data_IF_024517923845
#
_entry.id   IF_024517923845
#
_cell.length_a   1.000
_cell.length_b   1.000
_cell.length_c   1.000
_cell.angle_alpha   90.00
_cell.angle_beta   90.00
_cell.angle_gamma   90.00
#
_symmetry.space_group_name_H-M   'P 1'
#
loop_
_entity.id
_entity.type
_entity.pdbx_description
1 polymer ?
#
# COMPACT_ATOMS: atom_id res chain seq x y z
N UNK A 1 68.22 -11.12 0.18
CA UNK A 1 66.97 -11.48 -0.81
C UNK A 1 65.37 -11.62 -0.02
N UNK A 2 65.06 -10.68 -0.13
CA UNK A 2 63.36 -9.86 0.21
C UNK A 2 62.13 -11.20 -0.20
N UNK A 3 61.99 -11.82 1.06
CA UNK A 3 60.38 -12.80 0.06
C UNK A 3 59.30 -11.69 0.73
N UNK A 4 58.40 -11.09 -0.19
CA UNK A 4 57.27 -10.84 -0.24
C UNK A 4 56.18 -11.71 -1.08
N UNK A 5 55.68 -12.59 0.42
CA UNK A 5 54.83 -13.10 -0.39
C UNK A 5 53.46 -11.97 -0.31
N UNK A 6 53.14 -12.38 -1.92
CA UNK A 6 52.19 -11.76 -1.90
C UNK A 6 50.71 -12.23 -1.91
N UNK A 7 49.93 -11.32 -0.69
CA UNK A 7 48.64 -11.58 -0.30
C UNK A 7 47.62 -11.18 -1.72
N UNK A 8 46.94 -12.45 -1.99
CA UNK A 8 46.11 -12.75 -3.25
C UNK A 8 44.72 -12.22 -2.58
N UNK A 9 44.31 -10.69 -2.56
CA UNK A 9 42.69 -10.72 -2.34
C UNK A 9 41.66 -11.62 -2.33
N UNK A 10 41.28 -12.24 -2.05
CA UNK A 10 40.03 -13.30 -2.29
C UNK A 10 38.80 -12.16 -1.98
N UNK A 11 37.99 -11.76 -3.27
CA UNK A 11 36.82 -11.06 -4.04
C UNK A 11 35.71 -11.79 -3.65
N UNK A 12 34.99 -11.68 -2.27
CA UNK A 12 33.90 -12.20 -2.39
C UNK A 12 32.93 -12.03 -3.32
N UNK A 13 32.68 -12.60 -4.81
CA UNK A 13 32.14 -12.77 -5.61
C UNK A 13 30.15 -12.96 -4.87
N UNK A 14 29.63 -12.35 -3.97
CA UNK A 14 28.53 -12.17 -4.00
C UNK A 14 27.91 -13.14 -5.20
N UNK A 15 27.01 -13.71 -5.45
CA UNK A 15 26.43 -14.65 -6.61
C UNK A 15 25.60 -13.37 -7.51
N UNK A 16 25.70 -13.39 -9.06
CA UNK A 16 25.09 -12.22 -9.50
C UNK A 16 23.52 -12.05 -9.38
N UNK A 17 23.17 -13.58 -9.18
CA UNK A 17 21.31 -13.94 -8.46
C UNK A 17 21.20 -13.07 -7.47
N UNK A 18 21.61 -13.46 -6.34
CA UNK A 18 21.01 -12.20 -5.05
C UNK A 18 21.27 -11.13 -5.59
N UNK A 19 22.72 -10.07 -6.09
CA UNK A 19 22.58 -8.77 -6.39
C UNK A 19 21.11 -8.63 -7.27
N UNK A 20 21.06 -9.42 -8.10
CA UNK A 20 19.34 -9.08 -9.17
C UNK A 20 18.40 -9.10 -7.82
N UNK A 21 18.11 -9.81 -6.98
CA UNK A 21 16.96 -10.25 -6.19
C UNK A 21 16.93 -9.20 -5.41
N UNK A 22 17.92 -8.57 -4.80
CA UNK A 22 18.37 -7.05 -3.97
C UNK A 22 18.05 -5.84 -4.43
N UNK A 23 17.93 -5.55 -6.03
CA UNK A 23 17.99 -4.63 -6.54
C UNK A 23 16.69 -3.71 -6.25
N UNK A 24 16.60 -2.44 -5.64
CA UNK A 24 15.64 -1.57 -5.43
C UNK A 24 14.25 -1.66 -6.08
N UNK A 25 14.26 -2.10 -7.39
CA UNK A 25 13.56 -2.64 -8.53
C UNK A 25 12.44 -3.90 -7.83
N UNK A 26 13.14 -4.74 -7.52
CA UNK A 26 12.81 -6.21 -7.18
C UNK A 26 11.78 -6.14 -6.15
N UNK A 27 12.68 -5.10 -4.59
CA UNK A 27 12.57 -5.16 -3.08
C UNK A 27 11.29 -4.47 -3.54
N UNK A 28 11.16 -3.25 -4.63
CA UNK A 28 9.64 -2.34 -4.11
C UNK A 28 8.92 -3.60 -4.84
N UNK A 29 8.58 -4.13 -5.89
CA UNK A 29 8.16 -5.23 -6.45
C UNK A 29 7.54 -6.43 -5.17
N UNK A 30 8.54 -7.56 -4.84
CA UNK A 30 8.29 -8.50 -3.87
C UNK A 30 7.29 -7.84 -2.51
N UNK A 31 7.87 -6.35 -1.95
CA UNK A 31 7.08 -5.76 -0.97
C UNK A 31 5.53 -5.23 -1.42
N UNK A 32 5.45 -4.94 -2.40
CA UNK A 32 3.98 -4.46 -3.10
C UNK A 32 3.23 -5.75 -3.34
N UNK A 33 3.91 -7.21 -3.67
CA UNK A 33 3.00 -8.57 -3.52
C UNK A 33 2.96 -8.73 -2.52
N UNK A 34 3.39 -8.63 -1.33
CA UNK A 34 3.18 -9.18 -0.13
C UNK A 34 2.08 -8.33 0.29
N UNK A 35 2.17 -6.94 0.31
CA UNK A 35 0.95 -5.80 0.68
C UNK A 35 -0.10 -6.10 -0.07
N UNK A 36 -0.02 -6.20 -1.64
CA UNK A 36 -1.37 -6.78 -2.33
C UNK A 36 -1.89 -8.23 -1.64
N UNK A 37 -1.47 -9.08 -1.39
CA UNK A 37 -1.76 -10.36 -0.96
C UNK A 37 -2.55 -10.22 0.42
N UNK A 38 -2.14 -9.10 1.36
CA UNK A 38 -2.45 -8.75 2.35
C UNK A 38 -3.76 -7.93 2.48
N UNK A 39 -3.78 -7.33 0.90
CA UNK A 39 -5.38 -6.69 1.06
C UNK A 39 -6.35 -7.33 0.58
N UNK A 40 -5.61 -8.38 -0.96
CA UNK A 40 -6.93 -9.00 -0.95
C UNK A 40 -7.57 -9.83 0.05
N UNK A 41 -6.46 -10.42 1.15
CA UNK A 41 -7.24 -11.43 1.69
C UNK A 41 -8.06 -10.67 2.74
N UNK A 42 -8.06 -9.78 2.80
CA UNK A 42 -8.33 -8.47 3.60
C UNK A 42 -9.55 -8.13 3.09
N UNK A 43 -9.91 -8.23 2.26
CA UNK A 43 -11.09 -7.53 1.24
C UNK A 43 -11.84 -8.70 0.69
N UNK A 44 -11.27 -10.14 0.47
CA UNK A 44 -12.23 -11.40 0.63
C UNK A 44 -12.56 -11.65 2.27
N UNK A 45 -12.25 -10.84 3.16
CA UNK A 45 -12.83 -11.49 4.64
C UNK A 45 -13.70 -10.40 4.67
N UNK A 46 -13.70 -9.46 4.02
CA UNK A 46 -14.97 -8.12 4.50
C UNK A 46 -16.03 -8.07 3.18
N UNK A 47 -15.80 -9.29 2.38
CA UNK A 47 -16.98 -10.08 1.32
C UNK A 47 -18.02 -11.23 1.85
N UNK A 48 -17.16 -11.50 3.50
CA UNK A 48 -17.68 -12.46 4.02
C UNK A 48 -19.14 -12.34 4.54
N UNK A 49 -19.21 -10.94 4.67
CA UNK A 49 -20.19 -10.05 5.18
C UNK A 49 -21.89 -10.71 4.32
N UNK A 50 -21.65 -11.12 3.24
CA UNK A 50 -22.49 -11.19 2.28
C UNK A 50 -22.80 -12.91 3.04
N UNK A 51 -22.34 -13.53 3.88
CA UNK A 51 -23.16 -15.05 3.97
C UNK A 51 -23.15 -14.32 5.78
N UNK A 52 -22.24 -14.27 6.62
CA UNK A 52 -22.60 -14.18 7.80
C UNK A 52 -21.50 -13.72 8.58
N UNK A 53 -21.75 -12.48 9.54
CA UNK A 53 -21.08 -12.07 10.73
C UNK A 53 -19.94 -13.25 11.32
N UNK A 54 -20.27 -14.56 11.70
CA UNK A 54 -19.54 -15.49 12.25
C UNK A 54 -18.45 -15.97 10.34
N UNK A 55 -18.72 -16.38 9.56
CA UNK A 55 -18.23 -16.73 8.43
C UNK A 55 -16.93 -15.13 8.15
N UNK A 56 -17.54 -14.33 8.76
CA UNK A 56 -16.67 -13.13 9.04
C UNK A 56 -15.21 -12.95 9.77
N UNK A 57 -15.77 -13.50 10.56
CA UNK A 57 -15.63 -13.57 11.90
C UNK A 57 -14.16 -14.99 12.16
N UNK A 58 -14.58 -16.03 11.44
CA UNK A 58 -13.45 -17.32 11.56
C UNK A 58 -12.38 -17.59 10.22
N UNK A 59 -13.05 -16.23 9.14
CA UNK A 59 -11.80 -16.32 8.23
C UNK A 59 -11.17 -15.37 8.55
N UNK A 60 -11.48 -14.07 9.84
CA UNK A 60 -10.72 -12.98 10.45
C UNK A 60 -9.19 -13.80 11.59
N UNK A 61 -10.18 -14.80 11.89
CA UNK A 61 -9.19 -15.93 12.96
C UNK A 61 -7.90 -16.53 12.11
N UNK A 62 -8.40 -17.06 11.54
CA UNK A 62 -7.26 -17.79 10.14
C UNK A 62 -5.89 -16.47 9.47
N UNK A 63 -6.67 -15.02 9.51
CA UNK A 63 -5.99 -14.21 8.87
C UNK A 63 -5.15 -13.67 9.74
N UNK A 64 -5.98 -13.21 10.92
CA UNK A 64 -4.59 -12.98 12.43
C UNK A 64 -3.87 -13.92 12.74
N UNK A 65 -4.02 -15.30 12.10
CA UNK A 65 -3.01 -16.00 13.10
C UNK A 65 -1.95 -15.68 12.17
N UNK A 66 -1.88 -15.45 11.16
CA UNK A 66 -0.95 -15.90 9.93
C UNK A 66 0.15 -13.75 10.22
N UNK A 67 -0.99 -13.00 9.76
CA UNK A 67 -0.63 -11.65 9.95
C UNK A 67 -0.28 -10.75 10.85
N UNK A 68 -1.12 -11.37 12.02
CA UNK A 68 -0.23 -10.77 13.72
C UNK A 68 0.40 -11.81 14.47
N UNK A 69 0.87 -12.74 13.88
CA UNK A 69 2.46 -13.69 14.16
C UNK A 69 3.20 -12.70 14.87
N UNK A 70 4.33 -12.89 15.04
CA UNK A 70 5.90 -12.14 15.54
C UNK A 70 6.56 -11.82 13.78
N UNK A 71 6.31 -13.09 12.87
CA UNK A 71 6.95 -13.15 11.81
C UNK A 71 6.50 -12.66 10.95
N UNK A 72 4.69 -12.61 10.93
CA UNK A 72 3.75 -11.98 9.66
C UNK A 72 3.64 -10.54 10.23
N UNK A 73 3.84 -9.98 11.23
CA UNK A 73 4.06 -8.55 11.74
C UNK A 73 5.36 -7.64 10.97
N UNK A 74 6.28 -9.20 11.60
CA UNK A 74 7.82 -8.25 10.74
C UNK A 74 7.88 -7.96 9.15
N UNK A 75 7.05 -9.20 8.96
CA UNK A 75 7.04 -9.07 7.21
C UNK A 75 6.72 -7.71 6.67
N UNK A 76 4.86 -8.23 6.88
CA UNK A 76 4.07 -6.91 6.85
C UNK A 76 4.45 -5.11 7.04
N UNK A 77 5.49 -4.76 8.01
CA UNK A 77 5.98 -3.56 8.55
C UNK A 77 6.63 -3.24 7.29
N UNK A 78 8.00 -4.77 7.16
CA UNK A 78 9.12 -4.39 6.49
C UNK A 78 8.45 -3.90 4.89
N UNK A 79 7.71 -4.89 4.93
CA UNK A 79 7.32 -4.87 3.03
C UNK A 79 6.37 -3.33 3.56
N UNK A 80 5.62 -2.68 4.03
CA UNK A 80 5.17 -1.23 3.92
C UNK A 80 6.04 -0.61 4.12
N UNK A 81 7.36 -0.63 4.74
CA UNK A 81 8.40 0.50 4.74
C UNK A 81 8.71 0.64 3.57
N UNK A 82 9.35 -0.31 2.91
CA UNK A 82 10.09 -0.38 1.93
C UNK A 82 9.75 -0.57 0.45
N UNK A 83 8.16 -0.48 0.71
CA UNK A 83 7.39 -0.10 -0.42
C UNK A 83 7.18 1.29 -0.35
N UNK A 84 7.06 1.79 0.36
CA UNK A 84 6.55 3.52 0.65
C UNK A 84 7.69 3.94 0.42
N UNK A 85 9.20 3.81 0.85
CA UNK A 85 10.40 4.48 0.52
C UNK A 85 10.99 4.51 -0.57
N UNK A 86 11.14 3.31 -1.53
CA UNK A 86 11.05 3.54 -2.83
C UNK A 86 10.23 3.66 -3.48
N UNK A 87 9.28 3.81 -3.42
CA UNK A 87 7.73 4.43 -3.86
C UNK A 87 7.95 5.89 -4.09
N UNK A 88 8.71 6.62 -2.69
CA UNK A 88 8.87 7.65 -2.62
C UNK A 88 10.31 8.16 -3.31
N UNK A 89 11.33 7.19 -3.55
CA UNK A 89 12.39 7.13 -4.37
C UNK A 89 12.47 7.81 -5.68
N UNK A 90 11.30 6.74 -6.18
CA UNK A 90 11.15 6.84 -7.86
C UNK A 90 9.92 7.75 -8.30
N UNK A 91 9.26 8.14 -7.27
CA UNK A 91 8.57 9.60 -7.44
C UNK A 91 9.22 10.75 -7.88
N UNK A 92 10.42 10.82 -7.07
CA UNK A 92 11.28 12.11 -6.82
C UNK A 92 12.05 12.04 -7.85
N UNK A 93 12.77 10.42 -8.56
CA UNK A 93 14.20 10.36 -9.22
C UNK A 93 13.56 10.53 -10.75
N UNK A 94 11.98 10.55 -10.88
CA UNK A 94 11.85 10.77 -12.55
C UNK A 94 11.12 11.87 -12.58
N UNK A 95 11.80 12.77 -13.96
CA UNK A 95 11.23 13.84 -14.48
C UNK A 95 9.74 13.70 -14.88
N UNK A 96 8.74 14.98 -14.28
CA UNK A 96 7.20 15.28 -14.65
C UNK A 96 7.25 14.72 -16.24
N UNK A 97 7.59 15.31 -16.94
CA UNK A 97 7.30 15.32 -18.38
C UNK A 97 7.66 13.91 -18.75
N UNK A 98 8.28 12.72 -17.90
CA UNK A 98 8.65 11.89 -18.55
C UNK A 98 7.37 10.52 -17.62
N UNK A 99 6.52 11.12 -16.94
CA UNK A 99 5.30 9.93 -16.56
C UNK A 99 4.14 10.12 -17.19
N UNK A 100 4.16 8.94 -17.82
CA UNK A 100 2.85 8.51 -18.85
C UNK A 100 1.28 8.30 -17.42
N UNK A 101 0.47 8.48 -18.43
CA UNK A 101 -1.14 9.05 -17.33
C UNK A 101 -1.06 7.76 -16.25
N UNK A 102 -1.10 6.67 -16.87
CA UNK A 102 -1.34 5.29 -15.77
C UNK A 102 0.10 5.48 -14.47
N UNK A 103 1.10 6.19 -15.35
CA UNK A 103 2.31 6.25 -13.71
C UNK A 103 1.78 7.34 -13.26
N UNK A 104 1.13 8.41 -13.68
CA UNK A 104 0.54 9.55 -12.71
C UNK A 104 -0.65 8.97 -11.75
N UNK A 105 -1.43 7.93 -12.44
CA UNK A 105 -2.61 7.61 -11.67
C UNK A 105 -2.25 6.53 -10.31
N UNK A 106 -1.31 5.95 -10.91
CA UNK A 106 -0.32 5.16 -9.57
C UNK A 106 0.17 5.85 -8.42
N UNK A 107 0.76 7.10 -8.61
CA UNK A 107 1.56 8.45 -8.05
C UNK A 107 -0.05 8.78 -6.96
N UNK A 108 -0.50 9.53 -7.85
CA UNK A 108 -1.88 10.08 -7.01
C UNK A 108 -2.62 9.01 -6.38
N UNK A 109 -3.08 7.48 -6.57
CA UNK A 109 -3.33 6.74 -5.51
C UNK A 109 -2.21 6.51 -4.56
N UNK A 110 -1.22 6.55 -4.88
CA UNK A 110 -0.17 6.25 -3.73
C UNK A 110 0.03 6.99 -2.06
N UNK A 111 -0.31 8.48 -3.04
CA UNK A 111 0.16 9.48 -2.27
C UNK A 111 -1.03 9.79 -1.19
N UNK A 112 -2.25 9.60 -2.05
CA UNK A 112 -3.57 9.76 -1.16
C UNK A 112 -3.74 8.64 -0.41
N UNK A 113 -3.06 7.25 -0.34
CA UNK A 113 -3.52 6.17 0.68
C UNK A 113 -2.98 6.17 2.15
N UNK A 114 -2.13 7.32 2.06
CA UNK A 114 -1.83 7.25 3.55
C UNK A 114 -2.55 8.19 4.33
N UNK A 115 -3.25 9.04 3.93
CA UNK A 115 -4.45 10.28 4.64
C UNK A 115 -5.65 8.90 4.96
N UNK A 116 -5.95 8.19 4.10
CA UNK A 116 -7.17 7.11 4.62
C UNK A 116 -6.99 6.46 5.18
N UNK A 117 -5.91 5.81 5.13
CA UNK A 117 -5.64 3.87 5.41
C UNK A 117 -4.68 4.52 6.78
N UNK A 118 -3.82 5.43 7.57
CA UNK A 118 -3.72 6.04 9.33
C UNK A 118 -4.97 5.96 10.01
N UNK A 119 -5.71 6.57 9.07
CA UNK A 119 -7.36 6.36 10.28
C UNK A 119 -7.68 4.67 10.80
N UNK A 120 -7.84 4.56 9.49
CA UNK A 120 -8.30 2.98 9.29
C UNK A 120 -7.45 2.01 10.12
N UNK A 121 -6.30 2.19 10.02
CA UNK A 121 -4.93 1.21 10.74
C UNK A 121 -4.85 2.11 12.38
N UNK A 122 -4.93 3.15 12.46
CA UNK A 122 -4.71 3.87 13.81
C UNK A 122 -6.18 3.32 14.44
N UNK A 123 -7.53 3.13 14.20
CA UNK A 123 -8.65 3.00 14.94
C UNK A 123 -8.65 1.63 15.37
N UNK A 124 -8.54 0.70 14.41
CA UNK A 124 -8.23 -0.67 14.66
C UNK A 124 -7.18 -1.54 15.19
N UNK A 125 -5.80 -1.03 14.39
CA UNK A 125 -4.74 -1.89 14.71
C UNK A 125 -4.44 -1.09 16.39
N UNK A 126 -4.12 0.27 16.31
CA UNK A 126 -3.34 1.04 17.44
C UNK A 126 -4.18 0.72 18.51
N UNK A 127 -5.54 0.95 18.21
CA UNK A 127 -6.36 0.66 19.42
C UNK A 127 -6.31 -0.56 20.36
N UNK A 128 -6.08 -1.65 19.59
CA UNK A 128 -5.78 -3.01 20.17
C UNK A 128 -3.85 -3.16 20.49
N UNK A 129 -3.39 -2.59 20.42
CA UNK A 129 -1.79 -2.30 20.65
C UNK A 129 -1.91 -1.31 22.41
N UNK A 130 -2.35 -0.48 21.74
CA UNK A 130 -2.37 0.73 23.07
C UNK A 130 -3.03 0.27 24.12
N UNK A 131 -4.46 -0.05 24.15
CA UNK A 131 -5.59 -0.37 25.02
C UNK A 131 -6.07 -1.41 24.89
N UNK A 132 -5.86 -2.56 24.40
CA UNK A 132 -6.20 -3.90 24.12
C UNK A 132 -7.64 -4.20 23.89
N UNK A 133 -8.14 -3.34 22.96
CA UNK A 133 -9.13 -3.40 22.59
C UNK A 133 -9.26 -4.63 21.33
N UNK A 134 -10.28 -5.79 22.10
CA UNK A 134 -10.80 -6.71 21.05
C UNK A 134 -11.33 -5.84 19.61
N UNK A 135 -10.41 -5.63 18.22
CA UNK A 135 -10.74 -5.02 17.05
C UNK A 135 -11.42 -6.63 16.07
N UNK A 136 -11.96 -7.03 16.84
CA UNK A 136 -13.52 -7.81 16.11
C UNK A 136 -14.04 -7.29 15.25
N UNK A 137 -14.92 -7.60 14.49
CA UNK A 137 -16.08 -7.10 13.52
C UNK A 137 -17.15 -6.55 14.57
N UNK A 138 -18.04 -7.07 15.49
CA UNK A 138 -18.56 -6.36 16.15
C UNK A 138 -18.27 -4.72 16.70
N UNK A 139 -16.58 -4.77 16.71
CA UNK A 139 -16.41 -3.41 17.47
C UNK A 139 -16.03 -2.56 16.17
N UNK A 140 -15.44 -3.56 14.83
CA UNK A 140 -14.98 -2.35 13.51
C UNK A 140 -16.39 -2.02 12.83
N UNK A 141 -17.40 -2.58 12.69
CA UNK A 141 -18.60 -2.73 12.36
C UNK A 141 -19.74 -1.64 13.13
N UNK A 142 -19.62 -1.56 14.37
CA UNK A 142 -19.74 -0.75 15.69
C UNK A 142 -19.19 0.58 15.30
N UNK A 143 -17.94 1.00 15.31
CA UNK A 143 -17.11 2.16 15.05
C UNK A 143 -17.14 3.06 13.65
N UNK A 144 -17.06 1.97 12.38
CA UNK A 144 -17.20 2.44 11.45
C UNK A 144 -18.45 2.69 10.06
N UNK A 145 -19.40 1.66 10.94
CA UNK A 145 -21.34 2.07 9.84
C UNK A 145 -21.96 2.72 10.49
N UNK A 146 -22.60 3.72 10.58
CA UNK A 146 -22.60 3.96 8.42
C UNK A 146 -21.72 5.07 9.11
N UNK A 147 -20.79 5.45 9.59
CA UNK A 147 -20.26 7.24 9.94
C UNK A 147 -19.06 6.94 8.91
N UNK A 148 -18.26 5.96 8.97
CA UNK A 148 -17.15 5.97 8.21
C UNK A 148 -17.35 5.25 6.80
N UNK A 149 -18.05 4.87 6.17
CA UNK A 149 -18.91 4.01 5.25
C UNK A 149 -17.96 4.47 3.92
N UNK A 150 -18.12 5.72 3.52
CA UNK A 150 -17.89 6.61 2.27
C UNK A 150 -16.47 6.29 2.23
N UNK A 151 -15.82 6.61 3.64
CA UNK A 151 -13.98 6.54 3.83
C UNK A 151 -13.91 5.70 3.74
N UNK A 152 -14.23 4.00 4.10
CA UNK A 152 -13.74 3.03 3.71
C UNK A 152 -13.78 2.55 2.21
N UNK A 153 -15.37 3.11 1.62
CA UNK A 153 -15.25 2.82 0.17
C UNK A 153 -14.12 3.32 -0.58
N UNK A 154 -13.96 4.95 0.54
CA UNK A 154 -12.75 5.60 -0.69
C UNK A 154 -11.51 4.94 -0.73
N UNK A 155 -11.02 4.44 0.74
CA UNK A 155 -9.68 3.91 0.82
C UNK A 155 -9.95 2.09 0.24
N UNK A 156 -10.96 1.54 -0.09
CA UNK A 156 -10.89 0.41 -0.98
C UNK A 156 -10.36 0.65 -2.38
N UNK A 157 -11.32 1.76 -2.83
CA UNK A 157 -10.49 2.50 -4.29
C UNK A 157 -9.69 2.43 -4.41
N UNK A 158 -8.99 3.47 -3.55
CA UNK A 158 -7.39 3.70 -4.10
C UNK A 158 -6.59 2.90 -3.45
N UNK A 159 -6.73 1.61 -2.45
CA UNK A 159 -5.53 0.70 -2.24
C UNK A 159 -5.67 -0.54 -3.37
N UNK A 160 -7.08 -0.48 -3.36
CA UNK A 160 -7.06 -1.76 -4.21
C UNK A 160 -6.54 -1.51 -5.56
N UNK A 161 -6.98 0.20 -6.35
CA UNK A 161 -6.56 0.55 -7.57
C UNK A 161 -5.21 0.70 -7.58
N UNK A 162 -4.72 1.52 -6.55
CA UNK A 162 -3.33 0.83 -6.64
C UNK A 162 -2.37 -0.28 -6.89
N UNK A 163 -3.21 -1.02 -6.23
CA UNK A 163 -2.49 -2.58 -5.97
C UNK A 163 -3.14 -2.91 -7.71
N UNK A 164 -4.00 -3.15 -8.04
CA UNK A 164 -4.55 -3.48 -9.41
C UNK A 164 -3.39 -2.84 -11.07
N UNK A 165 -3.57 -1.49 -10.95
CA UNK A 165 -2.55 -0.58 -11.61
C UNK A 165 -1.02 -1.47 -11.95
N UNK A 166 -0.70 -1.26 -10.49
CA UNK A 166 0.82 -1.92 -10.21
C UNK A 166 0.82 -3.42 -11.09
N UNK A 167 0.01 -4.02 -10.30
CA UNK A 167 0.61 -5.45 -10.70
C UNK A 167 0.05 -5.32 -12.33
N UNK A 168 -0.83 -4.73 -12.97
CA UNK A 168 -1.09 -4.67 -14.03
C UNK A 168 0.36 -4.73 -15.50
N UNK A 169 0.81 -3.16 -14.74
CA UNK A 169 2.15 -2.95 -14.94
C UNK A 169 3.70 -3.35 -15.19
N UNK A 170 3.24 -5.02 -14.20
CA UNK A 170 3.85 -5.93 -14.14
C UNK A 170 3.74 -7.13 -14.84
N UNK A 171 2.35 -7.37 -14.90
CA UNK A 171 2.13 -8.85 -15.46
C UNK A 171 1.78 -8.53 -17.23
N UNK A 172 1.44 -7.58 -17.70
CA UNK A 172 0.82 -7.28 -19.40
C UNK A 172 1.91 -7.41 -19.87
N UNK A 173 3.34 -8.17 -19.98
CA UNK A 173 4.20 -8.34 -20.81
C UNK A 173 4.48 -9.74 -20.36
N UNK A 174 3.75 -10.48 -19.87
CA UNK A 174 3.65 -12.04 -19.75
C UNK A 174 3.41 -12.87 -20.45
N UNK A 175 3.87 -13.80 -21.23
CA UNK A 175 3.13 -14.62 -22.79
C UNK A 175 1.95 -15.12 -22.20
N UNK A 176 1.57 -15.80 -20.13
CA UNK A 176 0.72 -16.02 -20.05
C UNK A 176 -0.65 -14.74 -19.40
N UNK A 177 -0.18 -13.71 -19.63
CA UNK A 177 -1.34 -12.59 -19.26
C UNK A 177 -2.66 -12.45 -20.37
N UNK A 178 -2.49 -13.07 -21.58
CA UNK A 178 -3.45 -12.79 -22.65
C UNK A 178 -4.29 -13.70 -22.58
N UNK A 179 -4.02 -15.02 -22.05
CA UNK A 179 -5.16 -16.11 -21.62
C UNK A 179 -5.83 -15.63 -20.29
N UNK A 180 -5.13 -15.07 -19.15
CA UNK A 180 -5.85 -14.85 -17.81
C UNK A 180 -6.62 -13.56 -18.23
N UNK A 181 -6.52 -12.34 -19.12
CA UNK A 181 -6.94 -11.38 -18.74
C UNK A 181 -8.11 -11.05 -18.27
N UNK A 182 -8.96 -12.01 -18.82
CA UNK A 182 -10.56 -11.52 -18.49
C UNK A 182 -10.63 -12.02 -16.75
N UNK A 183 -10.42 -13.13 -16.51
CA UNK A 183 -10.21 -13.89 -14.89
C UNK A 183 -9.89 -12.78 -14.62
N UNK A 184 -8.91 -11.99 -14.29
CA UNK A 184 -8.39 -11.14 -13.48
C UNK A 184 -8.81 -9.60 -13.85
N UNK A 185 -9.56 -9.43 -14.71
CA UNK A 185 -10.85 -8.22 -14.81
C UNK A 185 -11.67 -8.50 -13.81
N UNK A 186 -12.32 -9.54 -14.34
CA UNK A 186 -13.72 -9.84 -13.04
C UNK A 186 -12.90 -9.67 -11.85
N UNK A 187 -11.82 -10.67 -11.35
CA UNK A 187 -11.65 -10.43 -9.94
C UNK A 187 -11.33 -8.74 -9.54
N UNK A 188 -10.37 -8.33 -10.34
CA UNK A 188 -10.13 -6.55 -10.14
C UNK A 188 -11.73 -5.85 -10.24
N UNK A 189 -12.58 -6.37 -10.91
CA UNK A 189 -13.92 -5.71 -10.31
C UNK A 189 -14.68 -5.82 -9.04
N UNK A 190 -14.65 -7.12 -9.35
CA UNK A 190 -15.85 -8.10 -8.27
C UNK A 190 -14.89 -7.97 -6.42
N UNK A 191 -13.70 -8.24 -6.25
CA UNK A 191 -13.38 -8.10 -5.04
C UNK A 191 -13.46 -6.86 -4.22
N UNK A 192 -13.53 -5.18 -4.61
CA UNK A 192 -14.17 -4.40 -3.92
C UNK A 192 -15.04 -4.03 -4.01
N UNK A 193 -16.01 -4.51 -4.60
CA UNK A 193 -17.80 -4.07 -4.61
C UNK A 193 -18.01 -5.19 -3.70
N UNK A 194 -18.06 -6.73 -3.54
CA UNK A 194 -18.25 -7.55 -2.84
C UNK A 194 -17.85 -7.36 -1.43
N UNK A 195 -16.21 -6.90 -1.10
CA UNK A 195 -15.87 -6.38 0.13
C UNK A 195 -16.68 -5.55 1.20
N UNK A 196 -16.73 -4.37 -0.44
CA UNK A 196 -17.86 -2.77 0.40
C UNK A 196 -19.57 -3.34 0.51
N UNK A 197 -20.01 -4.17 -0.13
CA UNK A 197 -21.17 -4.61 0.24
C UNK A 197 -21.41 -5.79 1.26
N UNK A 198 -20.58 -6.72 1.63
CA UNK A 198 -20.20 -7.00 2.63
C UNK A 198 -20.55 -6.57 4.19
N UNK A 199 -19.11 -5.85 3.79
CA UNK A 199 -18.80 -4.42 5.18
C UNK A 199 -20.89 -4.18 5.53
N UNK A 200 -20.89 -3.50 4.07
CA UNK A 200 -22.68 -2.95 4.55
C UNK A 200 -23.40 -3.97 5.25
N UNK A 201 -24.05 -5.00 4.53
CA UNK A 201 -24.94 -6.34 4.86
C UNK A 201 -24.41 -5.97 6.23
N UNK A 202 -23.27 -6.38 6.41
CA UNK A 202 -22.79 -7.03 8.17
C UNK A 202 -23.16 -5.48 9.11
N UNK A 203 -22.63 -4.57 8.63
CA UNK A 203 -22.89 -3.50 9.21
C UNK A 203 -24.77 -2.66 9.89
N UNK A 204 -25.21 -3.17 8.60
CA UNK A 204 -26.70 -2.74 9.03
C UNK A 204 -26.99 -3.85 9.60
N UNK A 205 -26.59 -5.47 9.52
CA UNK A 205 -27.04 -6.54 10.53
C UNK A 205 -26.68 -6.17 12.45
N UNK A 206 -25.72 -5.70 12.05
CA UNK A 206 -24.96 -4.89 13.87
C UNK A 206 -26.21 -4.30 14.00
N UNK A 207 -26.45 -3.53 13.83
CA UNK A 207 -26.83 -2.18 14.41
C UNK A 207 -27.96 -2.60 14.66
N UNK A 208 -29.15 -3.58 13.52
CA UNK A 208 -30.35 -4.16 13.88
C UNK A 208 -30.62 -5.00 14.83
N UNK A 209 -29.15 -5.68 15.53
CA UNK A 209 -29.41 -6.86 16.31
C UNK A 209 -28.97 -7.04 17.49
N UNK A 210 -27.48 -6.25 17.34
CA UNK A 210 -26.88 -5.94 18.77
C UNK A 210 -26.96 -4.85 18.84
N UNK A 211 -26.40 -4.37 20.38
CA UNK A 211 -26.00 -3.16 21.25
C UNK A 211 -24.64 -3.39 21.71
N UNK A 212 -23.73 -2.51 21.46
CA UNK A 212 -22.35 -2.26 21.79
C UNK A 212 -22.05 -1.24 22.51
N UNK A 213 -21.19 -1.27 23.54
CA UNK A 213 -20.81 -0.32 23.82
C UNK A 213 -19.05 -0.11 23.43
N UNK A 214 -18.78 1.61 23.49
CA UNK A 214 -17.54 1.38 23.60
C UNK A 214 -16.51 1.44 24.70
N UNK A 215 -15.39 0.13 24.17
CA UNK A 215 -14.73 -0.34 24.54
C UNK A 215 -13.24 0.52 25.09
N UNK A 216 -13.32 1.86 24.87
CA UNK A 216 -12.62 3.16 25.03
C UNK A 216 -13.50 4.03 25.75
N UNK A 217 -12.34 4.47 27.20
CA UNK A 217 -12.88 5.74 28.16
C UNK A 217 -12.92 6.80 27.54
N UNK A 218 -13.39 7.96 27.75
CA UNK A 218 -13.42 9.29 27.05
C UNK A 218 -11.89 9.68 26.79
N UNK A 219 -11.07 9.30 27.98
CA UNK A 219 -9.92 9.91 27.47
C UNK A 219 -9.24 9.36 26.42
N UNK A 220 -9.08 7.71 26.73
CA UNK A 220 -8.66 6.90 25.72
C UNK A 220 -9.40 7.20 23.98
N UNK A 221 -10.11 7.31 23.82
CA UNK A 221 -10.63 7.76 22.72
C UNK A 221 -10.36 9.43 22.60
N UNK A 222 -10.20 10.47 23.35
CA UNK A 222 -9.35 11.73 22.74
C UNK A 222 -7.91 11.21 22.21
N UNK A 223 -7.52 10.11 23.33
CA UNK A 223 -6.06 9.95 22.69
C UNK A 223 -6.21 9.71 20.84
N UNK A 224 -6.70 8.43 20.79
CA UNK A 224 -6.80 7.87 19.64
C UNK A 224 -7.39 8.54 18.34
N UNK A 225 -7.96 10.10 18.57
CA UNK A 225 -8.23 10.91 18.17
C UNK A 225 -7.35 11.72 17.67
N UNK A 226 -6.49 12.56 18.38
CA UNK A 226 -5.11 13.17 18.47
C UNK A 226 -4.19 12.29 17.71
N UNK A 227 -4.12 11.31 17.78
CA UNK A 227 -3.36 10.37 16.98
C UNK A 227 -3.51 10.76 15.82
N UNK A 228 -4.80 10.43 15.11
CA UNK A 228 -5.64 10.16 13.47
C UNK A 228 -5.22 11.55 13.30
N UNK A 229 -5.09 12.61 13.96
CA UNK A 229 -5.33 13.66 13.48
C UNK A 229 -3.55 14.02 13.10
N UNK A 230 -3.08 14.05 13.86
CA UNK A 230 -1.28 14.18 13.88
C UNK A 230 -0.79 13.09 12.59
N UNK A 231 -1.43 12.09 12.43
CA UNK A 231 -0.92 11.21 11.54
C UNK A 231 -1.40 11.71 9.88
N UNK A 232 -2.61 12.54 9.84
CA UNK A 232 -3.06 13.02 8.77
C UNK A 232 -2.13 14.18 8.68
N UNK A 233 -1.95 15.36 9.91
CA UNK A 233 -1.20 16.30 9.46
C UNK A 233 0.08 15.53 8.75
N UNK A 234 0.76 14.95 9.41
CA UNK A 234 2.32 14.15 8.86
C UNK A 234 2.17 13.62 7.19
N UNK A 235 0.87 12.72 7.24
CA UNK A 235 0.85 12.37 5.70
C UNK A 235 0.66 13.96 4.64
N UNK A 236 -0.07 14.85 5.17
CA UNK A 236 -0.35 16.01 4.27
C UNK A 236 1.22 16.81 4.46
N UNK A 237 2.03 17.13 5.45
CA UNK A 237 3.07 17.57 5.17
C UNK A 237 4.05 16.62 4.04
N UNK A 238 3.89 15.37 4.43
CA UNK A 238 4.83 14.62 3.35
C UNK A 238 4.29 14.75 1.89
N UNK A 239 2.96 14.75 1.77
CA UNK A 239 2.46 14.82 0.37
C UNK A 239 2.62 16.43 0.03
N UNK A 240 2.61 17.73 0.83
CA UNK A 240 3.08 18.93 0.60
C UNK A 240 4.90 18.81 0.04
N UNK A 241 5.83 18.12 0.74
CA UNK A 241 6.85 17.81 0.56
C UNK A 241 7.58 17.19 -0.53
N UNK A 242 6.85 16.07 -1.03
CA UNK A 242 7.21 15.65 -2.25
C UNK A 242 6.60 16.62 -3.30
N UNK A 243 5.35 17.61 -3.57
CA UNK A 243 4.87 18.37 -4.26
C UNK A 243 6.31 19.12 -4.37
N UNK A 244 6.87 19.78 -3.30
CA UNK A 244 7.77 21.12 -3.28
C UNK A 244 8.66 20.65 -4.11
N UNK A 245 8.88 19.05 -3.75
CA UNK A 245 10.54 19.07 -4.63
C UNK A 245 10.17 18.70 -5.94
N UNK A 246 9.39 18.47 -6.56
CA UNK A 246 8.48 18.22 -7.44
C UNK A 246 8.81 19.62 -8.34
N UNK A 247 8.30 20.75 -7.65
CA UNK A 247 7.93 22.24 -8.35
C UNK A 247 9.69 22.73 -8.58
N UNK A 248 10.09 22.11 -7.57
CA UNK A 248 11.59 22.58 -7.63
C UNK A 248 12.66 22.04 -8.36
N UNK A 249 12.35 20.66 -8.75
CA UNK A 249 12.59 20.05 -10.35
C UNK A 249 12.14 20.38 -11.54
N UNK A 250 10.95 20.47 -11.42
CA UNK A 250 10.47 21.83 -12.41
C UNK A 250 10.90 22.83 -13.17
N UNK A 251 10.92 23.83 -12.26
CA UNK A 251 11.67 25.07 -12.22
C UNK A 251 13.03 24.68 -12.37
N UNK A 252 13.73 24.29 -12.11
CA UNK A 252 15.14 23.88 -11.90
C UNK A 252 15.90 23.62 -13.87
N UNK A 253 14.82 22.49 -14.38
CA UNK A 253 14.52 21.89 -15.67
C UNK A 253 14.43 22.94 -16.67
N UNK A 254 13.26 24.33 -16.39
CA UNK A 254 13.25 25.07 -17.18
C UNK A 254 14.23 26.20 -17.03
N UNK A 255 15.13 26.13 -16.42
CA UNK A 255 16.48 26.94 -16.51
C UNK A 255 17.85 26.53 -17.52
N UNK A 256 17.85 25.11 -17.83
CA UNK A 256 18.57 24.39 -17.94
C UNK A 256 18.67 24.54 -19.41
N UNK A 257 19.78 25.42 -20.13
CA UNK A 257 20.17 25.38 -21.37
C UNK A 257 20.13 24.28 -22.59
N UNK A 258 18.84 24.82 -23.40
CA UNK A 258 18.62 23.85 -24.51
C UNK A 258 19.67 23.43 -24.82
N UNK A 259 20.67 22.52 -25.40
CA UNK A 259 21.43 22.13 -26.09
C UNK A 259 20.97 21.48 -27.52
N UNK A 260 21.06 22.43 -28.95
CA UNK A 260 20.65 22.00 -29.82
C UNK A 260 21.67 21.53 -30.28
N UNK A 261 21.60 19.63 -30.96
CA UNK A 261 22.64 19.11 -32.05
C UNK A 261 21.80 19.11 -33.06
N UNK A 262 22.64 20.30 -33.96
CA UNK A 262 22.14 20.33 -35.61
C UNK A 262 23.20 19.67 -35.96
N UNK A 263 23.04 18.38 -36.81
CA UNK A 263 23.49 17.29 -37.50
C UNK A 263 24.02 17.85 -39.09
N UNK A 264 25.00 18.78 -39.42
CA UNK A 264 25.70 18.62 -40.82
C UNK A 264 25.69 17.59 -41.65
N UNK A 265 25.02 17.35 -42.31
CA UNK A 265 24.80 16.05 -43.46
C UNK A 265 25.12 16.88 -44.67
N UNK A 266 26.84 17.12 -44.64
CA UNK A 266 27.35 16.97 -45.87
C UNK A 266 27.58 15.87 -46.52
N UNK A 267 26.34 15.47 -47.48
CA UNK A 267 26.63 14.34 -48.56
C UNK A 267 27.05 15.01 -49.68
N UNK A 268 28.61 14.77 -49.85
CA UNK A 268 29.19 15.28 -50.91
C UNK A 268 28.96 14.06 -52.36
#
# INVERSE_FOLDING_TARGET
MSDTVGVIPHSSKTPAGLKRAFSGRNLRLLSGLVLFAFVFTHLVNHSLGLVSLQAMEDFRAVRIAVTRSWAGTGILLLAAIVHAILGVEKIISRRLSAISPRGLLQIATGILIPVLLARHLIGMRISHELFGVNDNYDFALWAMWPAEAWRQAGLIALVWGHGTIGLYMWIRFKSWFGYLKAPLLVIAALVPVLAFAGFEVAGKQFHATRTFDSPLNAEQYTTIVRIMDIALYVSLALIVAVLLIKAGQWISAGFKPKVSITYNNTVT
#
